data_IF_607379908422
#
_entry.id   IF_607379908422
#
_cell.length_a   1.000
_cell.length_b   1.000
_cell.length_c   1.000
_cell.angle_alpha   90.00
_cell.angle_beta   90.00
_cell.angle_gamma   90.00
#
_symmetry.space_group_name_H-M   'P 1'
#
loop_
_entity.id
_entity.type
_entity.pdbx_description
1 polymer ?
#
# COMPACT_ATOMS: atom_id res chain seq x y z
N UNK A 1 22.47 -36.55 -2.69
CA UNK A 1 22.12 -35.49 -3.68
C UNK A 1 22.43 -34.09 -2.43
N UNK A 2 23.01 -33.25 -2.94
CA UNK A 2 23.29 -32.08 -2.09
C UNK A 2 22.02 -30.72 -2.16
N UNK A 3 21.06 -30.66 -1.70
CA UNK A 3 19.64 -30.23 -2.10
C UNK A 3 19.74 -28.43 -1.92
N UNK A 4 20.42 -28.51 -0.88
CA UNK A 4 21.10 -26.98 -0.42
C UNK A 4 22.10 -26.63 -1.81
N UNK A 5 22.95 -27.27 -1.85
CA UNK A 5 24.08 -26.55 -3.28
C UNK A 5 22.83 -26.69 -4.01
N UNK A 6 22.04 -27.25 -5.23
CA UNK A 6 21.32 -26.90 -5.81
C UNK A 6 20.12 -25.70 -5.63
N UNK A 7 19.68 -25.63 -4.97
CA UNK A 7 19.22 -24.45 -4.47
C UNK A 7 19.68 -23.30 -4.26
N UNK A 8 21.25 -22.85 -3.91
CA UNK A 8 22.38 -22.23 -4.07
C UNK A 8 22.37 -21.41 -5.56
N UNK A 9 22.80 -22.40 -6.18
CA UNK A 9 22.77 -23.05 -8.00
C UNK A 9 21.77 -22.17 -8.98
N UNK A 10 20.65 -22.14 -8.03
CA UNK A 10 19.45 -21.81 -9.29
C UNK A 10 19.41 -20.09 -8.30
N UNK A 11 19.49 -19.87 -7.62
CA UNK A 11 19.55 -18.37 -6.71
C UNK A 11 20.46 -17.35 -7.41
N UNK A 12 21.68 -18.57 -7.69
CA UNK A 12 22.97 -17.32 -8.62
C UNK A 12 22.40 -17.21 -10.02
N UNK A 13 22.36 -18.26 -10.25
CA UNK A 13 21.64 -18.41 -12.12
C UNK A 13 20.55 -17.06 -12.14
N UNK A 14 19.60 -17.09 -11.32
CA UNK A 14 18.83 -16.26 -11.47
C UNK A 14 18.63 -14.75 -11.41
N UNK A 15 20.04 -14.30 -9.96
CA UNK A 15 20.31 -13.26 -9.62
C UNK A 15 21.33 -12.66 -10.90
N UNK A 16 22.15 -13.99 -11.48
CA UNK A 16 22.61 -13.24 -12.53
C UNK A 16 21.80 -12.69 -14.04
N UNK A 17 20.86 -13.42 -14.10
CA UNK A 17 19.62 -13.01 -15.43
C UNK A 17 19.59 -11.47 -14.85
N UNK A 18 19.34 -10.92 -13.80
CA UNK A 18 18.54 -10.35 -12.88
C UNK A 18 19.24 -8.93 -13.64
N UNK A 19 20.50 -9.34 -12.94
CA UNK A 19 22.20 -8.09 -13.46
C UNK A 19 22.25 -7.98 -15.15
N UNK A 20 22.38 -8.84 -15.55
CA UNK A 20 22.66 -9.09 -16.84
C UNK A 20 21.33 -8.33 -17.62
N UNK A 21 19.79 -8.18 -17.48
CA UNK A 21 18.75 -7.76 -17.88
C UNK A 21 18.94 -6.40 -17.23
N UNK A 22 19.30 -5.49 -16.39
CA UNK A 22 19.58 -4.21 -16.00
C UNK A 22 20.82 -4.19 -17.14
N UNK A 23 21.78 -4.23 -17.17
CA UNK A 23 23.10 -4.11 -18.39
C UNK A 23 22.34 -4.27 -19.53
N UNK A 24 21.21 -4.12 -19.81
CA UNK A 24 20.62 -4.51 -21.64
C UNK A 24 19.55 -3.73 -21.77
N UNK A 25 19.13 -2.52 -20.63
CA UNK A 25 18.20 -1.77 -20.35
C UNK A 25 18.52 -0.66 -21.46
N UNK A 26 17.45 -0.36 -22.07
CA UNK A 26 17.85 0.68 -23.20
C UNK A 26 16.93 1.70 -23.60
N UNK A 27 17.01 2.69 -23.98
CA UNK A 27 16.12 4.03 -24.34
C UNK A 27 14.18 3.07 -24.63
N UNK A 28 14.26 2.16 -24.77
CA UNK A 28 12.90 1.55 -25.22
C UNK A 28 12.40 1.35 -23.59
N UNK A 29 12.91 0.91 -22.72
CA UNK A 29 12.28 1.08 -21.30
C UNK A 29 10.91 2.98 -21.50
N UNK A 30 12.25 3.76 -21.29
CA UNK A 30 11.57 5.07 -21.18
C UNK A 30 10.60 5.66 -22.15
N UNK A 31 10.61 4.52 -23.54
CA UNK A 31 9.45 4.74 -24.32
C UNK A 31 8.68 4.41 -24.09
N UNK A 32 8.53 2.57 -23.46
CA UNK A 32 7.41 2.19 -22.99
C UNK A 32 7.07 3.03 -21.82
N UNK A 33 7.76 3.38 -20.59
CA UNK A 33 6.96 5.00 -19.92
C UNK A 33 6.24 5.57 -20.14
N UNK A 34 6.55 6.41 -21.26
CA UNK A 34 6.04 7.88 -22.04
C UNK A 34 4.84 6.97 -22.68
N UNK A 35 5.12 5.96 -23.08
CA UNK A 35 3.62 5.42 -23.88
C UNK A 35 2.39 5.26 -23.19
N UNK A 36 2.79 4.09 -21.80
CA UNK A 36 2.21 3.72 -20.82
C UNK A 36 1.24 5.00 -20.18
N UNK A 37 1.93 6.21 -19.77
CA UNK A 37 1.71 7.01 -19.09
C UNK A 37 0.73 8.37 -19.88
N UNK A 38 1.54 8.36 -21.24
CA UNK A 38 -0.30 9.16 -22.39
C UNK A 38 -0.94 8.43 -22.48
N UNK A 39 -1.35 7.21 -22.28
CA UNK A 39 -2.58 6.09 -22.12
C UNK A 39 -3.41 6.30 -21.44
N UNK A 40 -4.55 6.94 -22.41
CA UNK A 40 -5.89 7.22 -21.78
C UNK A 40 -7.29 6.08 -21.35
N UNK A 41 -6.62 5.08 -22.36
CA UNK A 41 -7.31 3.72 -21.76
C UNK A 41 -6.35 3.14 -20.62
N UNK A 42 -6.18 1.48 -20.62
CA UNK A 42 -5.56 0.86 -19.94
C UNK A 42 -4.10 0.03 -20.09
N UNK A 43 -3.35 -0.01 -19.36
CA UNK A 43 -2.39 -1.47 -20.04
C UNK A 43 -3.19 -2.85 -19.67
N UNK A 44 -3.30 -3.13 -21.05
CA UNK A 44 -3.26 -5.32 -21.15
C UNK A 44 -2.61 -5.72 -21.46
N UNK A 45 -2.08 -6.96 -20.49
CA UNK A 45 -1.17 -7.99 -20.82
C UNK A 45 -1.48 -9.04 -21.30
N UNK A 46 -0.83 -9.64 -22.20
CA UNK A 46 -0.83 -10.82 -22.62
C UNK A 46 -0.05 -11.92 -22.51
N UNK A 47 -0.02 -12.98 -22.86
CA UNK A 47 0.88 -14.25 -22.91
C UNK A 47 0.49 -15.20 -22.55
N UNK A 48 1.33 -16.34 -22.74
CA UNK A 48 0.79 -17.70 -22.96
C UNK A 48 1.80 -18.68 -22.01
N UNK A 49 0.94 -19.65 -21.60
CA UNK A 49 1.61 -20.50 -20.18
C UNK A 49 2.36 -19.93 -18.82
N UNK A 50 3.77 -20.30 -18.88
CA UNK A 50 4.14 -19.11 -17.84
C UNK A 50 4.06 -17.89 -18.24
N UNK A 51 4.91 -17.32 -19.04
CA UNK A 51 4.40 -16.26 -19.46
C UNK A 51 3.36 -15.23 -19.15
N UNK A 52 1.89 -16.02 -19.47
CA UNK A 52 0.85 -15.98 -19.03
C UNK A 52 0.62 -15.77 -17.38
N UNK A 53 0.60 -16.56 -16.36
CA UNK A 53 1.09 -16.28 -15.24
C UNK A 53 1.79 -15.28 -14.33
N UNK A 54 3.08 -15.15 -15.15
CA UNK A 54 3.56 -13.78 -14.73
C UNK A 54 3.09 -12.55 -15.34
N UNK A 55 2.65 -12.50 -16.63
CA UNK A 55 1.63 -11.56 -17.24
C UNK A 55 0.28 -11.02 -16.80
N UNK A 56 -0.09 -11.95 -15.90
CA UNK A 56 -1.19 -11.78 -15.11
C UNK A 56 -0.89 -11.09 -13.46
N UNK A 57 0.34 -11.57 -13.03
CA UNK A 57 1.00 -10.76 -11.70
C UNK A 57 1.42 -9.15 -12.29
N UNK A 58 1.60 -8.93 -13.38
CA UNK A 58 2.26 -7.67 -13.77
C UNK A 58 1.04 -6.71 -13.71
N UNK A 59 0.35 -7.13 -14.53
CA UNK A 59 -1.31 -6.45 -14.52
C UNK A 59 -1.88 -6.23 -13.76
N UNK A 60 -1.37 -7.13 -12.33
CA UNK A 60 -2.75 -6.65 -10.69
C UNK A 60 -1.56 -6.10 -10.37
N UNK A 61 -0.28 -6.09 -10.61
CA UNK A 61 0.79 -5.16 -9.54
C UNK A 61 0.64 -3.36 -10.11
N UNK A 62 0.51 -3.26 -11.84
CA UNK A 62 -0.11 -2.32 -12.19
C UNK A 62 -1.23 -1.83 -11.68
N UNK A 63 -2.19 -2.53 -11.77
CA UNK A 63 -3.52 -1.96 -11.20
C UNK A 63 -3.69 -1.52 -9.73
N UNK A 64 -2.74 -2.15 -9.05
CA UNK A 64 -2.57 -1.93 -7.83
C UNK A 64 -1.69 -0.81 -7.18
N UNK A 65 -0.54 -0.12 -8.19
CA UNK A 65 0.06 0.66 -8.31
C UNK A 65 -0.32 2.20 -8.83
N UNK A 66 -1.71 2.42 -9.32
CA UNK A 66 -1.82 3.37 -10.01
C UNK A 66 -2.16 3.54 -11.45
N UNK A 67 -1.64 2.50 -12.29
CA UNK A 67 -1.71 2.31 -13.55
C UNK A 67 -3.08 0.95 -13.93
N UNK A 68 -4.51 1.90 -14.25
CA UNK A 68 -5.68 0.76 -14.78
C UNK A 68 -5.42 -0.44 -15.72
N UNK A 69 -5.11 -1.74 -15.43
CA UNK A 69 -4.66 -3.17 -16.15
C UNK A 69 -5.02 -4.13 -15.99
N UNK A 70 -5.32 -5.04 -16.89
CA UNK A 70 -5.83 -6.42 -16.69
C UNK A 70 -5.12 -7.77 -17.55
N UNK A 71 -5.11 -8.66 -17.30
CA UNK A 71 -4.72 -9.74 -18.37
C UNK A 71 -5.86 -10.11 -18.78
N UNK A 72 -5.21 -10.62 -20.55
CA UNK A 72 -6.15 -10.69 -21.52
C UNK A 72 -5.46 -12.21 -21.87
N UNK A 73 -6.05 -13.36 -21.42
CA UNK A 73 -5.17 -14.93 -22.07
C UNK A 73 -5.62 -15.07 -23.74
N UNK A 74 -4.42 -15.45 -24.73
CA UNK A 74 -4.67 -14.80 -25.87
C UNK A 74 -5.46 -16.14 -26.41
N UNK A 75 -5.79 -17.07 -25.78
CA UNK A 75 -6.78 -18.09 -26.47
C UNK A 75 -8.07 -17.53 -26.62
N UNK A 76 -8.45 -16.78 -25.58
CA UNK A 76 -9.79 -16.53 -25.24
C UNK A 76 -9.99 -14.99 -25.91
N UNK A 77 -8.90 -14.02 -26.24
CA UNK A 77 -8.81 -12.94 -27.53
C UNK A 77 -9.28 -13.38 -28.75
N UNK A 78 -8.81 -14.53 -29.21
CA UNK A 78 -9.45 -14.95 -30.75
C UNK A 78 -11.06 -15.22 -30.30
N UNK A 79 -11.66 -15.84 -28.95
CA UNK A 79 -12.89 -15.96 -29.66
C UNK A 79 -14.09 -15.22 -28.60
N UNK A 80 -13.37 -13.76 -28.58
CA UNK A 80 -14.26 -12.90 -28.32
C UNK A 80 -13.55 -12.01 -27.73
N UNK A 81 -12.68 -12.08 -26.27
CA UNK A 81 -12.34 -10.81 -25.87
C UNK A 81 -11.39 -9.61 -26.13
N UNK A 82 -10.80 -10.09 -27.55
CA UNK A 82 -10.22 -8.87 -28.03
C UNK A 82 -11.99 -7.77 -27.76
N UNK A 83 -12.89 -7.70 -27.76
CA UNK A 83 -13.92 -6.96 -27.60
C UNK A 83 -13.78 -5.98 -26.41
N UNK A 84 -12.97 -6.39 -24.89
CA UNK A 84 -12.66 -5.66 -24.33
C UNK A 84 -11.79 -4.78 -24.69
N UNK A 85 -11.03 -4.71 -25.37
CA UNK A 85 -9.81 -3.78 -25.90
C UNK A 85 -10.29 -2.48 -26.78
N UNK A 86 -9.96 -1.54 -26.49
CA UNK A 86 -9.99 -0.19 -26.63
C UNK A 86 -9.15 0.56 -27.27
N UNK A 87 -9.06 1.26 -28.61
CA UNK A 87 -8.32 2.00 -29.33
C UNK A 87 -7.21 3.12 -28.37
N UNK A 88 -7.79 3.21 -27.43
CA UNK A 88 -7.05 4.05 -26.38
C UNK A 88 -6.31 3.27 -25.11
N UNK A 89 -6.69 1.94 -25.22
CA UNK A 89 -5.40 1.14 -24.50
C UNK A 89 -4.40 0.77 -24.90
N UNK A 90 -3.21 0.48 -24.58
CA UNK A 90 -1.28 -0.12 -24.49
C UNK A 90 -1.67 -1.60 -24.41
N UNK A 91 -0.88 -2.30 -25.26
CA UNK A 91 -1.31 -3.91 -24.86
C UNK A 91 0.81 -4.15 -25.06
N UNK A 92 0.64 -4.75 -23.57
CA UNK A 92 2.02 -5.33 -23.38
C UNK A 92 1.97 -7.02 -23.36
N UNK A 93 2.30 -7.79 -25.20
CA UNK A 93 2.54 -8.69 -25.67
C UNK A 93 4.06 -9.71 -24.73
N UNK A 94 3.52 -10.73 -23.90
CA UNK A 94 4.67 -11.38 -23.80
C UNK A 94 4.81 -12.66 -24.07
N UNK A 95 6.38 -12.82 -24.88
CA UNK A 95 6.92 -14.14 -25.54
C UNK A 95 8.39 -14.18 -25.27
N UNK A 96 8.54 -15.24 -24.39
CA UNK A 96 10.10 -15.26 -24.42
C UNK A 96 10.91 -15.45 -25.85
N UNK A 97 10.24 -16.46 -26.64
CA UNK A 97 10.76 -16.45 -27.87
C UNK A 97 10.05 -15.74 -28.89
N UNK A 98 8.89 -14.82 -28.90
CA UNK A 98 8.59 -14.17 -29.61
C UNK A 98 7.94 -14.45 -30.84
N UNK A 99 7.96 -16.27 -30.66
CA UNK A 99 7.05 -16.97 -31.91
C UNK A 99 5.78 -17.38 -31.44
N UNK A 100 5.43 -17.15 -30.28
CA UNK A 100 4.16 -17.94 -29.51
C UNK A 100 3.07 -17.75 -30.54
N UNK A 101 2.27 -18.82 -30.90
CA UNK A 101 1.08 -18.64 -32.36
C UNK A 101 -0.06 -17.82 -31.91
N UNK A 102 -0.27 -18.10 -30.50
CA UNK A 102 -1.80 -17.63 -30.26
C UNK A 102 -1.78 -16.02 -30.06
N UNK A 103 -0.14 -16.03 -29.07
CA UNK A 103 0.26 -14.01 -29.45
C UNK A 103 0.01 -13.73 -30.72
N UNK A 104 0.69 -14.14 -31.76
CA UNK A 104 1.21 -13.86 -33.01
C UNK A 104 -0.64 -13.39 -34.18
N UNK A 105 -1.43 -14.32 -33.15
CA UNK A 105 -2.88 -14.79 -34.44
C UNK A 105 -3.51 -12.97 -33.65
N UNK A 106 -3.24 -12.91 -32.33
CA UNK A 106 -4.10 -11.91 -32.11
C UNK A 106 -3.54 -10.10 -32.60
N UNK A 107 -2.26 -9.93 -32.99
CA UNK A 107 -1.77 -9.12 -33.56
C UNK A 107 -2.05 -8.59 -34.55
N UNK A 108 -2.45 -8.86 -35.45
CA UNK A 108 -3.16 -8.39 -36.64
C UNK A 108 -4.50 -7.47 -36.15
N UNK A 109 -5.69 -8.05 -35.44
CA UNK A 109 -6.76 -7.17 -34.78
C UNK A 109 -5.98 -6.28 -33.97
N UNK A 110 -4.88 -6.05 -33.24
CA UNK A 110 -4.47 -5.26 -32.62
C UNK A 110 -3.78 -4.27 -33.28
N UNK A 111 -3.52 -4.64 -34.46
CA UNK A 111 -2.99 -3.24 -35.21
C UNK A 111 -4.36 -2.69 -35.95
N UNK A 112 -5.06 -3.16 -36.57
CA UNK A 112 -6.24 -2.83 -37.17
C UNK A 112 -6.86 -2.08 -36.22
N UNK A 113 -7.10 -2.04 -35.19
CA UNK A 113 -7.68 -1.09 -33.91
C UNK A 113 -6.80 -0.02 -33.55
N UNK A 114 -5.37 0.23 -34.10
CA UNK A 114 -4.23 0.98 -33.96
C UNK A 114 -3.88 1.13 -32.26
N UNK A 115 -4.16 -0.27 -31.62
CA UNK A 115 -3.58 -0.52 -29.86
C UNK A 115 -2.17 -0.45 -30.11
N UNK A 116 -1.11 0.69 -29.83
CA UNK A 116 0.09 0.26 -29.33
C UNK A 116 0.56 -1.22 -29.01
N UNK A 117 1.49 -1.60 -29.61
CA UNK A 117 2.17 -3.03 -29.04
C UNK A 117 3.59 -2.76 -27.98
N UNK A 118 3.38 -3.32 -27.03
CA UNK A 118 4.77 -3.18 -26.38
C UNK A 118 5.13 -4.74 -26.34
N UNK A 119 6.26 -5.08 -27.34
CA UNK A 119 6.65 -6.53 -27.66
C UNK A 119 7.79 -6.74 -25.95
N UNK A 120 7.55 -7.76 -25.09
CA UNK A 120 8.64 -8.17 -23.71
C UNK A 120 8.65 -9.57 -24.88
N UNK A 121 10.13 -9.76 -25.13
CA UNK A 121 10.63 -10.84 -25.38
C UNK A 121 12.21 -11.03 -25.34
N UNK A 122 12.15 -12.39 -25.30
CA UNK A 122 13.78 -12.14 -25.13
C UNK A 122 14.56 -12.81 -26.51
N UNK A 123 14.31 -12.60 -27.44
CA UNK A 123 14.50 -12.79 -28.64
C UNK A 123 14.56 -11.47 -29.89
N UNK A 124 15.35 -10.62 -29.93
CA UNK A 124 15.80 -9.46 -31.06
C UNK A 124 14.95 -9.49 -32.48
N UNK A 125 15.52 -10.72 -32.69
CA UNK A 125 14.71 -10.55 -34.21
C UNK A 125 13.12 -11.71 -34.74
N UNK A 126 12.93 -11.80 -33.53
CA UNK A 126 11.26 -12.54 -33.49
C UNK A 126 9.87 -11.59 -34.17
N UNK A 127 9.19 -12.38 -34.70
CA UNK A 127 8.20 -12.13 -35.62
C UNK A 127 7.48 -11.13 -34.23
N UNK A 128 7.40 -11.37 -33.10
CA UNK A 128 6.45 -10.38 -32.01
C UNK A 128 7.10 -8.71 -31.84
N UNK A 129 8.59 -9.11 -32.00
CA UNK A 129 9.32 -7.57 -31.66
C UNK A 129 9.41 -6.46 -33.33
N UNK A 130 9.60 -7.59 -34.17
CA UNK A 130 9.39 -7.11 -35.60
C UNK A 130 7.56 -6.37 -35.68
N UNK A 131 6.74 -6.63 -35.38
CA UNK A 131 5.43 -6.02 -35.23
C UNK A 131 5.58 -5.32 -33.95
N UNK A 132 5.80 -5.14 -32.96
CA UNK A 132 5.89 -4.36 -31.65
C UNK A 132 5.95 -3.11 -31.86
N UNK A 133 5.58 -1.78 -31.44
CA UNK A 133 6.18 -0.69 -31.86
C UNK A 133 6.92 -0.41 -30.70
N UNK A 134 7.13 -0.78 -29.75
CA UNK A 134 8.03 -0.62 -28.62
C UNK A 134 8.79 -2.25 -28.32
N UNK A 135 10.50 -2.15 -27.98
CA UNK A 135 11.00 -3.68 -28.13
C UNK A 135 11.22 -3.93 -26.25
N UNK A 136 10.42 -4.05 -25.18
CA UNK A 136 11.64 -4.58 -23.91
C UNK A 136 11.97 -5.83 -24.08
N UNK A 137 13.91 -6.09 -23.77
CA UNK A 137 14.47 -7.08 -24.20
C UNK A 137 14.57 -7.88 -22.42
N UNK A 138 14.00 -8.53 -22.44
CA UNK A 138 13.84 -9.69 -21.68
C UNK A 138 15.00 -11.07 -21.49
N UNK A 139 15.68 -11.30 -22.31
CA UNK A 139 16.40 -12.17 -23.02
C UNK A 139 17.63 -12.60 -21.65
N UNK A 140 17.66 -14.25 -21.21
CA UNK A 140 18.37 -14.67 -20.96
C UNK A 140 19.41 -15.01 -21.18
N UNK A 141 20.71 -15.49 -20.67
CA UNK A 141 21.65 -16.36 -21.06
C UNK A 141 21.68 -17.65 -20.98
N UNK A 142 20.68 -18.62 -19.76
CA UNK A 142 20.14 -19.68 -19.33
C UNK A 142 19.50 -19.61 -18.25
N UNK A 143 18.24 -21.14 -18.34
CA UNK A 143 17.29 -21.15 -17.38
C UNK A 143 17.98 -21.40 -15.91
N UNK A 144 17.89 -21.37 -15.24
CA UNK A 144 17.91 -22.16 -13.81
C UNK A 144 17.80 -23.79 -13.87
N UNK A 145 16.97 -24.07 -14.64
CA UNK A 145 16.53 -25.30 -14.57
C UNK A 145 17.54 -26.27 -15.44
N UNK A 146 18.16 -27.39 -14.14
CA UNK A 146 19.06 -28.46 -14.80
C UNK A 146 18.89 -29.08 -16.10
N UNK A 147 17.45 -28.86 -16.73
CA UNK A 147 17.77 -29.33 -17.75
C UNK A 147 17.57 -27.93 -19.37
N UNK A 148 17.58 -27.04 -18.72
CA UNK A 148 17.60 -26.01 -19.48
C UNK A 148 16.08 -25.66 -20.44
N UNK A 149 15.10 -26.82 -19.93
CA UNK A 149 14.04 -26.50 -20.65
C UNK A 149 12.90 -25.51 -19.80
N UNK A 150 12.71 -25.53 -18.22
CA UNK A 150 11.88 -25.16 -17.71
C UNK A 150 11.60 -23.47 -17.66
N UNK A 151 10.52 -22.66 -18.04
CA UNK A 151 11.37 -21.54 -17.60
C UNK A 151 11.42 -20.59 -16.12
N UNK A 152 12.55 -20.63 -15.50
CA UNK A 152 12.85 -20.06 -14.67
C UNK A 152 13.55 -18.83 -14.42
N UNK A 153 14.58 -18.60 -15.20
CA UNK A 153 15.38 -17.00 -15.41
C UNK A 153 14.58 -16.42 -15.79
N UNK A 154 14.05 -17.11 -16.86
CA UNK A 154 13.26 -15.92 -17.87
C UNK A 154 12.08 -15.52 -17.46
N UNK A 155 11.50 -15.93 -16.76
CA UNK A 155 10.29 -15.77 -16.15
C UNK A 155 10.51 -14.69 -15.39
N UNK A 156 11.44 -14.96 -13.95
CA UNK A 156 12.47 -13.89 -13.03
C UNK A 156 12.59 -12.79 -13.71
N UNK A 157 12.94 -12.79 -15.08
CA UNK A 157 13.45 -11.10 -15.72
C UNK A 157 12.09 -10.75 -16.18
N UNK A 158 11.36 -11.31 -16.84
CA UNK A 158 9.88 -10.98 -16.99
C UNK A 158 9.21 -10.51 -16.42
N UNK A 159 9.14 -11.10 -14.85
CA UNK A 159 8.64 -10.25 -13.93
C UNK A 159 9.35 -9.25 -13.22
N UNK A 160 10.52 -9.21 -12.92
CA UNK A 160 11.10 -8.14 -12.58
C UNK A 160 11.20 -6.63 -13.70
N UNK A 161 10.87 -6.89 -14.68
CA UNK A 161 11.17 -6.14 -15.82
C UNK A 161 9.25 -5.54 -15.56
N UNK A 162 8.49 -6.20 -15.37
CA UNK A 162 7.24 -5.65 -15.15
C UNK A 162 6.98 -4.55 -13.86
N UNK A 163 7.89 -5.36 -12.57
CA UNK A 163 7.43 -4.44 -11.51
C UNK A 163 8.60 -3.34 -11.67
N UNK A 164 9.57 -3.10 -12.34
CA UNK A 164 10.16 -1.95 -12.84
C UNK A 164 9.64 -0.23 -13.34
N UNK A 165 8.80 -1.40 -14.59
CA UNK A 165 7.86 -0.62 -14.96
C UNK A 165 6.82 0.47 -14.32
N UNK A 166 6.11 -0.96 -13.04
CA UNK A 166 5.19 -0.56 -12.26
C UNK A 166 6.05 0.51 -11.42
N UNK A 167 6.96 0.45 -10.97
CA UNK A 167 7.92 1.07 -9.89
C UNK A 167 8.19 2.74 -11.17
N UNK A 168 8.15 2.68 -11.94
CA UNK A 168 8.83 3.80 -12.57
C UNK A 168 7.64 5.02 -12.89
N UNK A 169 6.48 4.14 -13.34
CA UNK A 169 5.33 4.63 -13.29
C UNK A 169 4.35 5.08 -12.30
N UNK A 170 4.63 4.77 -11.31
CA UNK A 170 4.32 5.17 -9.70
C UNK A 170 5.27 6.27 -9.22
N UNK A 171 6.62 6.35 -9.84
CA UNK A 171 7.31 7.61 -9.49
C UNK A 171 6.88 8.77 -10.46
N UNK A 172 6.71 8.36 -11.99
CA UNK A 172 6.15 9.65 -12.87
C UNK A 172 5.18 10.30 -12.50
N UNK A 173 4.07 9.24 -11.68
CA UNK A 173 2.61 9.97 -11.45
C UNK A 173 2.98 10.65 -9.87
N UNK A 174 3.76 10.49 -9.03
CA UNK A 174 4.04 10.76 -7.61
C UNK A 174 3.11 10.04 -6.56
N UNK A 175 2.67 8.77 -7.10
CA UNK A 175 1.89 7.76 -6.05
C UNK A 175 2.44 7.59 -4.74
N UNK A 176 0.90 8.02 -4.26
CA UNK A 176 1.68 8.04 -2.49
C UNK A 176 0.84 6.94 -1.42
N UNK A 177 1.31 7.02 -0.33
CA UNK A 177 0.56 5.85 0.52
C UNK A 177 -0.71 5.62 0.67
N UNK A 178 -1.53 7.20 0.24
CA UNK A 178 -3.14 7.15 0.93
C UNK A 178 -3.44 6.61 -0.68
N UNK A 179 -2.89 6.71 -1.96
CA UNK A 179 -3.60 6.04 -3.23
C UNK A 179 -3.40 4.61 -3.39
N UNK A 180 -2.44 4.02 -2.47
CA UNK A 180 -2.19 2.75 -2.14
C UNK A 180 -2.94 2.18 -1.11
N UNK A 181 -3.96 3.16 -0.49
CA UNK A 181 -4.72 2.73 0.68
C UNK A 181 -5.70 2.38 0.05
N UNK A 182 -6.67 3.71 -1.22
CA UNK A 182 -8.03 3.37 -1.99
C UNK A 182 -7.77 2.14 -3.22
N UNK A 183 -6.97 1.25 -3.21
CA UNK A 183 -6.66 0.31 -3.79
C UNK A 183 -6.62 -0.73 -3.04
N UNK A 184 -6.51 -0.83 -1.63
CA UNK A 184 -5.99 -1.85 -0.83
C UNK A 184 -7.05 -1.82 0.36
N UNK A 185 -8.24 -1.15 0.62
CA UNK A 185 -9.23 -0.52 1.32
C UNK A 185 -9.30 -2.14 2.49
N UNK A 186 -9.26 -3.24 2.69
CA UNK A 186 -8.83 -4.14 3.28
C UNK A 186 -7.76 -4.78 3.67
N UNK A 187 -6.50 -4.52 3.58
CA UNK A 187 -5.54 -4.58 3.98
C UNK A 187 -5.05 -3.60 5.49
N UNK A 188 -3.99 -3.79 6.12
CA UNK A 188 -3.90 -3.37 7.81
C UNK A 188 -3.77 -1.59 7.11
N UNK A 189 -2.49 -1.52 5.96
CA UNK A 189 -2.34 -0.23 5.62
C UNK A 189 -3.59 0.32 4.91
N UNK A 190 -4.33 -0.23 4.15
CA UNK A 190 -5.22 0.14 3.58
C UNK A 190 -6.22 1.01 5.12
N UNK A 191 -6.50 0.21 6.18
CA UNK A 191 -7.58 0.48 7.08
C UNK A 191 -6.89 1.76 7.90
N UNK A 192 -5.76 1.47 8.10
CA UNK A 192 -5.14 2.64 9.13
C UNK A 192 -5.39 4.25 8.10
N UNK A 193 -5.20 4.10 6.84
CA UNK A 193 -4.64 5.31 6.05
C UNK A 193 -6.20 6.15 5.54
N UNK A 194 -7.30 4.97 5.86
CA UNK A 194 -8.86 5.32 5.38
C UNK A 194 -9.51 5.45 6.70
N UNK A 195 -9.27 4.97 8.10
CA UNK A 195 -10.16 5.35 9.35
C UNK A 195 -9.81 6.22 9.43
N UNK A 196 -10.79 7.20 10.00
CA UNK A 196 -10.75 8.82 10.63
C UNK A 196 -11.08 8.47 12.41
N UNK A 197 -10.47 9.19 12.75
CA UNK A 197 -9.92 9.55 14.39
C UNK A 197 -11.92 9.10 14.73
N UNK A 198 -13.17 9.78 14.27
CA UNK A 198 -14.71 9.62 14.78
C UNK A 198 -14.77 8.28 14.62
N UNK A 199 -14.04 7.42 13.90
CA UNK A 199 -14.88 6.02 13.49
C UNK A 199 -14.13 5.03 14.63
N UNK A 200 -12.96 5.87 15.23
CA UNK A 200 -12.44 4.78 16.59
C UNK A 200 -12.51 5.50 18.02
N UNK A 201 -12.57 7.07 17.93
CA UNK A 201 -12.95 7.13 19.23
C UNK A 201 -14.08 7.04 20.16
N UNK A 202 -13.82 6.71 21.76
CA UNK A 202 -15.20 6.92 22.63
C UNK A 202 -15.68 8.12 22.56
N UNK A 203 -16.62 8.14 22.26
CA UNK A 203 -17.77 9.31 21.91
C UNK A 203 -19.27 9.68 23.26
N UNK A 204 -19.17 8.40 23.99
CA UNK A 204 -20.45 8.15 24.90
C UNK A 204 -19.28 7.69 26.12
N UNK A 205 -20.86 8.29 27.62
CA UNK A 205 -20.03 8.53 28.67
C UNK A 205 -18.66 8.81 28.91
N UNK A 206 -18.13 9.94 28.27
CA UNK A 206 -16.81 10.57 28.84
C UNK A 206 -16.71 10.41 30.29
N UNK A 207 -15.34 10.20 30.53
CA UNK A 207 -15.18 10.70 32.14
C UNK A 207 -15.04 11.98 32.18
N UNK A 208 -15.46 13.19 32.20
CA UNK A 208 -15.47 14.43 32.60
C UNK A 208 -15.79 14.90 33.94
N UNK A 209 -14.42 15.68 34.34
CA UNK A 209 -14.95 16.49 36.07
C UNK A 209 -14.60 18.14 35.67
N UNK A 210 -15.26 18.62 36.85
CA UNK A 210 -14.73 20.28 37.00
C UNK A 210 -13.37 20.42 37.57
N UNK A 211 -12.64 21.61 37.58
CA UNK A 211 -11.27 21.36 38.19
C UNK A 211 -11.05 21.98 39.74
N UNK A 212 -12.83 21.84 40.11
CA UNK A 212 -12.67 21.95 41.90
C UNK A 212 -13.08 20.58 42.57
N UNK A 213 -13.55 19.37 41.59
CA UNK A 213 -14.10 18.08 41.78
C UNK A 213 -12.91 17.30 42.62
N UNK A 214 -13.66 17.04 43.58
CA UNK A 214 -12.96 16.16 45.20
C UNK A 214 -12.18 15.08 44.23
N UNK A 215 -11.08 14.20 45.04
CA UNK A 215 -10.49 13.15 45.04
C UNK A 215 -10.80 12.17 44.66
N UNK A 216 -12.36 11.84 45.86
CA UNK A 216 -13.35 10.08 45.62
C UNK A 216 -13.77 10.77 44.60
N UNK A 217 -14.59 11.78 44.40
CA UNK A 217 -15.62 11.50 42.93
C UNK A 217 -14.87 11.80 41.75
N UNK A 218 -13.48 12.31 41.57
CA UNK A 218 -12.59 12.04 40.77
C UNK A 218 -12.43 10.37 40.31
N UNK A 219 -11.66 9.60 41.01
CA UNK A 219 -11.24 8.23 41.16
C UNK A 219 -12.60 7.25 40.95
N UNK A 220 -13.82 7.86 41.39
CA UNK A 220 -15.22 7.08 41.03
C UNK A 220 -15.39 7.48 39.34
N UNK A 221 -15.12 8.81 38.41
CA UNK A 221 -15.70 8.98 37.86
C UNK A 221 -14.50 7.92 36.64
N UNK A 222 -13.08 8.37 37.39
CA UNK A 222 -11.83 7.54 36.17
C UNK A 222 -12.51 6.08 36.45
N UNK A 223 -13.20 5.44 37.21
CA UNK A 223 -13.19 3.81 37.55
C UNK A 223 -14.58 3.88 36.32
N UNK A 224 -15.75 4.57 36.10
CA UNK A 224 -16.29 4.18 35.65
C UNK A 224 -16.52 4.58 34.03
N UNK A 225 -15.60 5.41 33.64
CA UNK A 225 -15.04 5.68 32.35
C UNK A 225 -14.25 4.62 31.89
N UNK A 226 -13.67 4.06 32.66
CA UNK A 226 -12.57 2.78 32.17
C UNK A 226 -11.77 3.03 31.14
N UNK A 227 -11.01 4.60 30.93
CA UNK A 227 -10.40 4.73 30.08
C UNK A 227 -8.96 4.98 30.44
N UNK A 228 -8.67 5.08 31.78
CA UNK A 228 -7.50 5.16 32.61
C UNK A 228 -7.53 6.56 32.72
N UNK A 229 -8.27 7.65 32.46
CA UNK A 229 -8.13 9.20 32.70
C UNK A 229 -9.67 9.82 32.89
N UNK A 230 -9.08 10.96 33.10
CA UNK A 230 -10.56 11.80 33.21
C UNK A 230 -10.11 13.46 32.24
N UNK A 231 -11.37 13.69 31.59
CA UNK A 231 -10.81 14.70 30.98
C UNK A 231 -11.45 16.24 32.27
N UNK A 232 -10.74 17.63 32.24
CA UNK A 232 -11.13 18.11 33.40
C UNK A 232 -11.67 19.40 32.49
N UNK A 233 -13.26 19.93 32.63
CA UNK A 233 -13.95 20.66 31.53
C UNK A 233 -13.93 21.82 32.96
N UNK A 234 -13.84 23.31 32.36
CA UNK A 234 -14.49 24.24 32.72
C UNK A 234 -15.36 24.98 31.85
N UNK A 235 -16.41 25.40 31.97
CA UNK A 235 -17.14 26.39 31.17
C UNK A 235 -17.30 25.30 29.48
N UNK A 236 -17.40 24.07 29.30
CA UNK A 236 -17.45 23.74 28.21
C UNK A 236 -15.92 23.40 27.51
N UNK A 237 -14.74 24.05 28.00
CA UNK A 237 -13.64 24.25 27.64
C UNK A 237 -12.95 23.14 28.42
N UNK A 238 -11.88 22.28 27.56
CA UNK A 238 -10.76 21.79 28.19
C UNK A 238 -9.54 22.43 28.60
N UNK A 239 -9.49 22.15 29.84
CA UNK A 239 -8.70 22.88 30.59
C UNK A 239 -7.55 22.03 30.90
N UNK A 240 -8.03 20.82 31.37
CA UNK A 240 -6.83 19.22 31.50
C UNK A 240 -7.12 18.12 31.26
N UNK A 241 -6.17 17.25 31.65
CA UNK A 241 -6.46 15.71 31.68
C UNK A 241 -5.69 15.71 33.05
N UNK A 242 -6.24 14.14 33.23
CA UNK A 242 -6.01 13.29 34.99
C UNK A 242 -5.70 11.78 34.33
N UNK A 243 -4.48 11.34 34.37
CA UNK A 243 -4.40 9.89 34.29
C UNK A 243 -4.39 8.86 35.52
N UNK A 244 -4.38 7.56 35.01
CA UNK A 244 -3.71 6.75 36.37
C UNK A 244 -2.61 7.45 36.94
N UNK A 245 -1.11 7.85 36.18
CA UNK A 245 -0.13 8.09 36.20
C UNK A 245 -0.22 9.15 37.12
N UNK A 246 -1.06 10.51 36.58
CA UNK A 246 -1.25 11.79 37.67
C UNK A 246 -1.69 11.23 38.84
N UNK A 247 -2.69 10.29 39.08
CA UNK A 247 -3.10 10.19 40.57
C UNK A 247 -2.36 9.53 41.55
N UNK A 248 -1.32 8.02 40.45
CA UNK A 248 -0.28 7.76 41.22
C UNK A 248 1.15 8.89 41.87
N UNK A 249 1.42 9.81 41.08
CA UNK A 249 2.29 10.71 41.12
C UNK A 249 1.80 11.84 43.05
N UNK A 250 0.57 11.97 42.32
CA UNK A 250 -0.36 12.80 43.49
C UNK A 250 -0.31 12.23 44.67
N UNK A 251 -0.95 10.59 44.97
CA UNK A 251 -0.79 9.51 46.28
C UNK A 251 0.56 9.78 47.13
N UNK A 252 1.69 9.94 46.05
CA UNK A 252 3.00 9.64 46.35
C UNK A 252 3.87 10.98 46.75
N UNK A 253 3.37 11.96 46.72
CA UNK A 253 3.55 13.43 46.86
C UNK A 253 2.88 13.78 48.82
N UNK A 254 3.97 13.60 49.53
CA UNK A 254 3.88 13.53 50.70
C UNK A 254 3.23 14.78 51.31
N UNK A 255 2.89 16.01 50.74
CA UNK A 255 2.74 17.13 51.41
C UNK A 255 1.39 17.85 51.89
N UNK A 256 0.16 16.61 51.66
CA UNK A 256 -0.83 16.71 52.02
C UNK A 256 -1.83 15.55 52.69
N UNK A 257 -2.37 15.61 53.67
CA UNK A 257 -3.54 14.22 53.71
C UNK A 257 -3.91 13.47 52.86
N UNK A 258 -3.60 12.07 52.92
CA UNK A 258 -3.65 11.48 51.69
C UNK A 258 -5.41 11.39 51.31
N UNK A 259 -5.83 12.17 49.84
CA UNK A 259 -7.19 12.00 49.44
C UNK A 259 -8.07 13.51 49.71
N UNK A 260 -6.85 14.57 50.23
CA UNK A 260 -7.65 16.25 49.78
C UNK A 260 -6.69 16.79 49.16
N UNK A 261 -7.45 16.13 47.93
CA UNK A 261 -7.01 16.97 46.17
C UNK A 261 -8.32 17.26 45.98
N UNK A 262 -7.97 17.87 44.29
CA UNK A 262 -9.56 18.75 44.01
C UNK A 262 -8.14 18.34 42.26
N UNK A 263 -9.17 18.29 41.44
CA UNK A 263 -8.72 18.22 40.22
C UNK A 263 -7.71 19.06 39.48
N UNK A 264 -8.59 20.26 39.63
CA UNK A 264 -7.10 21.40 39.58
C UNK A 264 -5.65 20.99 39.71
N UNK A 265 -5.34 20.79 41.14
CA UNK A 265 -4.32 20.24 41.68
C UNK A 265 -3.82 19.46 41.26
N UNK A 266 -3.73 18.50 40.73
CA UNK A 266 -3.10 17.10 39.82
C UNK A 266 -3.12 16.88 38.69
N UNK A 267 -4.26 17.60 37.88
CA UNK A 267 -4.02 17.62 36.24
C UNK A 267 -2.52 18.34 35.54
N UNK A 268 -2.58 17.74 34.31
CA UNK A 268 -1.89 17.56 33.39
C UNK A 268 -2.19 19.47 32.81
N UNK A 269 -1.84 20.06 32.49
CA UNK A 269 -2.45 21.34 31.93
C UNK A 269 -2.58 21.24 30.21
N UNK A 270 -2.52 21.85 29.38
CA UNK A 270 -2.81 21.59 27.86
C UNK A 270 -2.81 20.04 27.29
N UNK A 271 -3.43 19.16 27.29
CA UNK A 271 -3.43 17.83 26.72
C UNK A 271 -3.27 18.09 25.40
N UNK A 272 -2.73 17.22 24.63
CA UNK A 272 -2.84 16.78 23.64
C UNK A 272 -4.05 16.39 22.76
N UNK A 273 -4.54 17.26 21.65
CA UNK A 273 -6.04 17.17 20.89
C UNK A 273 -5.55 16.69 19.76
N UNK A 274 -6.59 15.96 19.20
CA UNK A 274 -6.72 16.03 17.73
C UNK A 274 -7.83 15.79 17.05
N UNK A 275 -8.38 16.78 16.04
CA UNK A 275 -9.60 16.66 15.23
C UNK A 275 -10.33 15.41 14.61
N UNK A 276 -11.50 15.06 15.08
CA UNK A 276 -12.22 14.20 14.99
C UNK A 276 -12.36 13.39 13.45
N UNK A 277 -12.37 15.06 12.55
CA UNK A 277 -12.24 14.01 11.23
C UNK A 277 -10.69 13.92 10.59
N UNK A 278 -9.87 14.05 11.36
CA UNK A 278 -8.25 13.45 11.29
C UNK A 278 -8.22 12.28 10.69
N UNK A 279 -7.36 12.02 10.25
CA UNK A 279 -7.04 10.01 10.33
C UNK A 279 -6.12 9.50 11.61
N UNK A 280 -6.71 8.74 11.53
CA UNK A 280 -6.43 7.84 12.77
C UNK A 280 -4.32 7.43 12.51
N UNK A 281 -3.92 7.58 11.33
CA UNK A 281 -2.48 7.44 11.26
C UNK A 281 -2.12 8.42 11.85
N UNK A 282 -3.09 9.97 11.94
CA UNK A 282 -2.40 10.99 12.43
C UNK A 282 -2.28 11.29 14.12
N UNK A 283 -3.45 10.26 14.28
CA UNK A 283 -3.37 10.31 16.31
C UNK A 283 -2.79 9.34 16.41
N UNK A 284 -2.25 8.36 15.55
CA UNK A 284 -0.97 7.63 16.07
C UNK A 284 0.32 8.10 16.52
N UNK A 285 0.59 9.02 15.07
CA UNK A 285 2.36 9.53 15.10
C UNK A 285 1.96 10.91 16.71
N UNK A 286 0.88 11.63 16.77
CA UNK A 286 0.32 12.29 17.89
C UNK A 286 1.19 11.24 18.98
N UNK A 287 0.48 10.09 19.27
CA UNK A 287 0.85 9.60 20.19
C UNK A 287 2.25 9.17 20.40
N UNK A 288 2.28 8.67 19.16
CA UNK A 288 4.04 8.13 19.64
C UNK A 288 5.36 9.01 19.66
N UNK A 289 5.08 10.13 18.98
CA UNK A 289 5.70 11.05 19.41
C UNK A 289 5.74 12.04 20.48
N UNK A 290 4.66 11.68 21.50
CA UNK A 290 4.78 12.48 22.94
C UNK A 290 4.63 11.10 23.93
N UNK A 291 4.93 10.17 23.48
CA UNK A 291 4.71 8.26 24.06
C UNK A 291 3.52 8.74 25.08
N UNK A 292 2.23 9.03 24.52
CA UNK A 292 1.17 8.99 25.26
C UNK A 292 0.04 7.60 24.66
N UNK A 293 -1.12 7.30 25.12
CA UNK A 293 -1.64 6.15 25.05
C UNK A 293 -2.91 6.56 24.53
N UNK A 294 -3.29 8.09 25.28
CA UNK A 294 -4.45 8.36 24.91
C UNK A 294 -4.55 9.49 24.55
N UNK A 295 -5.43 9.71 23.59
CA UNK A 295 -5.42 11.42 22.86
C UNK A 295 -6.87 11.96 23.27
N UNK A 296 -7.23 13.52 23.59
CA UNK A 296 -8.58 13.81 23.31
C UNK A 296 -8.94 14.64 21.62
N UNK A 297 -9.93 14.27 21.42
CA UNK A 297 -10.34 14.15 20.52
C UNK A 297 -11.91 15.36 20.50
N UNK A 298 -11.39 16.49 19.48
CA UNK A 298 -12.10 17.76 19.46
C UNK A 298 -12.95 18.06 18.09
N UNK A 299 -13.61 18.59 17.83
CA UNK A 299 -14.22 19.25 17.01
C UNK A 299 -15.17 20.81 17.39
N UNK A 300 -14.94 21.30 16.26
CA UNK A 300 -14.94 23.27 16.41
C UNK A 300 -15.00 23.50 18.02
N UNK A 301 -13.80 23.35 18.55
CA UNK A 301 -12.79 23.59 19.56
C UNK A 301 -13.54 22.76 20.91
N UNK A 302 -14.75 21.77 20.08
CA UNK A 302 -15.76 20.99 21.82
C UNK A 302 -14.67 19.76 21.95
N UNK A 303 -14.85 19.23 22.80
CA UNK A 303 -14.12 17.27 23.06
C UNK A 303 -15.54 17.02 22.34
N UNK A 304 -15.18 16.21 21.90
CA UNK A 304 -16.62 15.12 21.31
C UNK A 304 -15.75 13.59 21.56
N UNK A 305 -14.39 13.42 21.94
CA UNK A 305 -13.99 12.07 22.66
C UNK A 305 -12.96 11.58 22.92
N UNK A 306 -12.32 10.74 23.28
CA UNK A 306 -11.06 9.85 23.30
C UNK A 306 -10.89 8.82 22.07
N UNK A 307 -9.98 8.93 21.66
CA UNK A 307 -9.57 7.62 21.02
C UNK A 307 -8.00 7.06 21.90
N UNK A 308 -7.95 5.93 22.06
CA UNK A 308 -6.96 5.01 22.53
C UNK A 308 -5.88 4.21 21.54
N UNK A 309 -4.59 4.50 21.56
CA UNK A 309 -3.56 3.86 20.48
C UNK A 309 -4.17 2.16 20.24
N UNK A 310 -4.29 1.60 21.22
CA UNK A 310 -4.71 0.21 21.12
C UNK A 310 -5.94 -0.23 19.61
N UNK A 311 -6.85 1.12 19.99
CA UNK A 311 -7.78 1.07 18.70
C UNK A 311 -7.49 1.29 17.70
N UNK A 312 -6.46 2.00 17.28
CA UNK A 312 -5.43 2.03 16.03
C UNK A 312 -4.86 0.91 15.69
N UNK A 313 -4.65 0.13 16.79
CA UNK A 313 -3.17 -1.03 16.40
C UNK A 313 -4.63 -2.26 15.93
N UNK A 314 -5.56 -1.79 16.36
CA UNK A 314 -5.98 -2.99 15.70
C UNK A 314 -7.26 -3.04 14.52
N UNK A 315 -7.02 -2.18 13.58
CA UNK A 315 -7.35 -1.46 12.30
C UNK A 315 -6.81 -1.98 10.96
#
# INVERSE_FOLDING_TARGET
MDTLKIAKEVFATEAKAIEDLALNLDENFSKAIELMLHTKGRCIVSGMGKSGHIGAKIAATLASTGTPSFFIHPGEALHGDLGMLTPDDVLIAISNSGETEEILKIIPAIKKRKIPLIAMCGKKNSTLVKQGDIFLNISVKEEACPLQLAPMSSTTATLVMGDALAAALMKARNFRPDDFALFHPGGSLGRKLLTRVSDLMVSKNLPIVHPDTEFNNLVDVMTSGKLGLCLVLENEKLVGIITDGDLRRALKANDKPRFDFKAKEIMSVNPKVVDADAMASEAEEIMLKYKIKEIVVSKEDKVVGIIQLYAIGNV
#
